data_IF_314584420128
#
_entry.id   IF_314584420128
#
_cell.length_a   1.000
_cell.length_b   1.000
_cell.length_c   1.000
_cell.angle_alpha   90.00
_cell.angle_beta   90.00
_cell.angle_gamma   90.00
#
_symmetry.space_group_name_H-M   'P 1'
#
loop_
_entity.id
_entity.type
_entity.pdbx_description
1 polymer ?
#
# COMPACT_ATOMS: atom_id res chain seq x y z
N UNK A 1 1.41 3.18 27.98
CA UNK A 1 -0.59 2.98 28.65
C UNK A 1 -0.86 2.08 27.38
N UNK A 2 -2.00 1.42 27.46
CA UNK A 2 -2.23 1.34 26.32
C UNK A 2 -3.27 2.03 25.75
N UNK A 3 -3.33 2.05 24.16
CA UNK A 3 -4.35 3.16 23.56
C UNK A 3 -5.41 2.70 23.00
N UNK A 4 -6.20 3.68 22.92
CA UNK A 4 -7.72 2.28 21.97
C UNK A 4 -7.67 3.00 20.46
N UNK A 5 -7.30 2.20 19.75
CA UNK A 5 -7.01 2.13 18.45
C UNK A 5 -8.80 1.85 17.61
N UNK A 6 -8.88 2.63 16.39
CA UNK A 6 -10.20 2.36 15.63
C UNK A 6 -9.84 1.90 14.66
N UNK A 7 -10.17 0.52 14.11
CA UNK A 7 -9.56 0.30 12.47
C UNK A 7 -10.84 0.26 11.16
N UNK A 8 -10.84 1.14 10.68
CA UNK A 8 -12.16 1.14 9.74
C UNK A 8 -11.23 -0.09 8.77
N UNK A 9 -12.44 -0.89 8.24
CA UNK A 9 -12.04 -2.04 7.47
C UNK A 9 -11.59 -3.34 8.45
N UNK A 10 -12.65 -4.31 7.97
CA UNK A 10 -12.09 -5.39 8.22
C UNK A 10 -12.21 -6.76 7.44
N UNK A 11 -11.07 -5.85 6.18
CA UNK A 11 -10.64 -6.90 4.81
C UNK A 11 -9.37 -7.52 5.53
N UNK A 12 -8.84 -8.22 4.47
CA UNK A 12 -7.30 -8.67 4.93
C UNK A 12 -6.37 -7.56 4.86
N UNK A 13 -6.35 -6.81 4.79
CA UNK A 13 -5.15 -5.67 5.50
C UNK A 13 -5.37 -5.08 6.75
N UNK A 14 -7.01 -4.73 7.05
CA UNK A 14 -8.03 -4.38 7.95
C UNK A 14 -7.48 -5.40 9.29
N UNK A 15 -7.95 -6.31 8.90
CA UNK A 15 -7.81 -7.38 9.91
C UNK A 15 -6.23 -7.88 10.67
N UNK A 16 -5.52 -7.50 9.63
CA UNK A 16 -4.34 -8.06 10.02
C UNK A 16 -3.88 -6.55 10.55
N UNK A 17 -4.00 -5.76 10.55
CA UNK A 17 -3.73 -4.66 11.52
C UNK A 17 -4.32 -4.45 12.64
N UNK A 18 -5.66 -4.99 12.78
CA UNK A 18 -6.55 -5.20 14.10
C UNK A 18 -5.57 -6.19 14.77
N UNK A 19 -5.30 -7.13 14.19
CA UNK A 19 -4.58 -8.39 15.32
C UNK A 19 -3.05 -8.17 15.81
N UNK A 20 -2.81 -7.39 14.59
CA UNK A 20 -0.91 -7.13 15.48
C UNK A 20 -1.43 -5.40 16.36
N UNK A 21 -2.42 -4.97 15.90
CA UNK A 21 -2.45 -3.81 17.01
C UNK A 21 -2.79 -3.91 18.39
N UNK A 22 -3.45 -5.31 18.45
CA UNK A 22 -4.34 -5.48 19.30
C UNK A 22 -3.61 -6.51 20.92
N UNK A 23 -2.17 -6.85 19.85
CA UNK A 23 -1.09 -6.99 21.16
C UNK A 23 -0.67 -6.61 22.12
N UNK A 24 -0.74 -4.87 21.92
CA UNK A 24 -0.28 -3.87 22.43
C UNK A 24 -1.01 -3.28 22.97
N UNK A 25 -2.22 -2.96 21.93
CA UNK A 25 -3.23 -1.88 22.43
C UNK A 25 -4.38 -2.36 22.54
N UNK A 26 -5.60 -1.34 22.93
CA UNK A 26 -6.99 -1.55 22.58
C UNK A 26 -7.41 -1.27 21.29
N UNK A 27 -8.24 -2.26 20.62
CA UNK A 27 -8.43 -2.38 19.46
C UNK A 27 -9.86 -2.49 19.18
N UNK A 28 -10.80 -1.96 18.23
CA UNK A 28 -11.95 -1.86 17.98
C UNK A 28 -12.34 -1.88 16.35
N UNK A 29 -12.81 -2.87 16.19
CA UNK A 29 -12.61 -3.08 14.11
C UNK A 29 -14.10 -2.63 13.74
N UNK A 30 -13.78 -1.76 12.81
CA UNK A 30 -15.40 -1.54 12.21
C UNK A 30 -15.49 -2.18 10.43
N UNK A 31 -16.60 -2.41 10.43
CA UNK A 31 -16.77 -2.86 9.04
C UNK A 31 -18.69 -2.73 9.04
N UNK A 32 -18.66 -2.94 7.57
CA UNK A 32 -20.32 -2.92 6.85
C UNK A 32 -20.58 -4.46 7.35
N UNK A 33 -19.95 -5.06 7.17
CA UNK A 33 -19.82 -6.81 6.97
C UNK A 33 -19.66 -7.22 8.42
N UNK A 34 -21.26 -7.74 8.77
CA UNK A 34 -20.76 -8.14 9.93
C UNK A 34 -19.80 -9.73 9.76
N UNK A 35 -20.18 -10.54 8.40
CA UNK A 35 -19.05 -11.49 7.99
C UNK A 35 -17.63 -10.70 8.23
N UNK A 36 -17.19 -9.76 7.76
CA UNK A 36 -15.75 -10.00 7.70
C UNK A 36 -15.06 -9.63 9.28
N UNK A 37 -16.39 -8.88 10.35
CA UNK A 37 -16.15 -8.27 11.59
C UNK A 37 -15.33 -9.73 12.57
N UNK A 38 -16.66 -10.98 12.01
CA UNK A 38 -16.45 -12.14 12.51
C UNK A 38 -15.46 -13.02 12.32
N UNK A 39 -14.68 -12.91 11.37
CA UNK A 39 -13.56 -13.50 10.98
C UNK A 39 -12.41 -13.06 12.13
N UNK A 40 -12.06 -11.68 12.35
CA UNK A 40 -11.47 -10.79 12.86
C UNK A 40 -11.27 -11.28 14.30
N UNK A 41 -12.71 -11.69 14.77
CA UNK A 41 -13.34 -11.87 16.12
C UNK A 41 -12.90 -13.24 16.65
N UNK A 42 -12.95 -14.29 15.72
CA UNK A 42 -12.26 -15.56 15.47
C UNK A 42 -11.30 -15.68 15.84
N UNK A 43 -10.32 -14.58 15.57
CA UNK A 43 -8.96 -14.66 15.53
C UNK A 43 -8.39 -14.13 16.64
N UNK A 44 -9.40 -13.11 17.26
CA UNK A 44 -8.98 -12.12 18.54
C UNK A 44 -10.47 -11.93 19.48
N UNK A 45 -10.92 -12.76 20.09
CA UNK A 45 -12.01 -12.89 20.51
C UNK A 45 -12.17 -11.34 21.45
N UNK A 46 -11.17 -10.64 22.06
CA UNK A 46 -11.15 -9.56 22.72
C UNK A 46 -10.79 -8.35 22.41
N UNK A 47 -10.71 -8.36 20.49
CA UNK A 47 -11.10 -7.15 20.41
C UNK A 47 -12.74 -6.43 20.27
N UNK A 48 -12.78 -5.47 20.55
CA UNK A 48 -13.85 -4.61 20.10
C UNK A 48 -14.88 -4.42 18.87
N UNK A 49 -15.50 -4.61 18.65
CA UNK A 49 -16.07 -4.27 17.06
C UNK A 49 -17.37 -3.19 17.04
N UNK A 50 -17.81 -2.50 16.08
CA UNK A 50 -18.48 -1.65 15.37
C UNK A 50 -19.07 -2.20 14.07
N UNK A 51 -20.16 -2.38 14.02
CA UNK A 51 -20.99 -2.95 12.42
C UNK A 51 -22.06 -1.18 11.98
N UNK A 52 -20.28 -0.78 11.04
CA UNK A 52 -21.56 0.75 10.55
C UNK A 52 -20.25 0.76 9.11
N UNK A 53 -20.58 1.54 8.39
CA UNK A 53 -20.34 2.71 7.40
C UNK A 53 -18.99 3.21 7.78
N UNK A 54 -17.78 2.87 7.68
CA UNK A 54 -16.37 4.08 7.98
C UNK A 54 -16.77 4.61 6.66
N UNK A 55 -17.30 4.97 5.59
CA UNK A 55 -17.60 6.31 5.42
C UNK A 55 -18.49 7.22 5.83
N UNK A 56 -19.30 6.99 6.96
CA UNK A 56 -20.10 7.80 7.63
C UNK A 56 -19.91 8.24 8.39
N UNK A 57 -19.99 10.01 8.38
CA UNK A 57 -19.01 10.80 8.93
C UNK A 57 -19.98 10.98 10.65
N UNK A 58 -21.58 10.69 10.59
CA UNK A 58 -22.25 10.75 11.77
C UNK A 58 -22.00 9.42 12.21
N UNK A 59 -21.74 8.76 11.85
CA UNK A 59 -21.29 7.48 12.81
C UNK A 59 -20.11 7.87 13.64
N UNK A 60 -19.25 7.84 12.64
CA UNK A 60 -17.40 8.16 13.14
C UNK A 60 -17.90 9.14 14.25
N UNK A 61 -18.41 10.33 14.32
CA UNK A 61 -18.38 11.36 15.20
C UNK A 61 -18.72 10.47 16.36
N UNK A 62 -19.76 10.59 16.32
CA UNK A 62 -20.35 9.50 17.77
C UNK A 62 -19.91 8.34 18.50
N UNK A 63 -19.05 7.99 17.35
CA UNK A 63 -18.27 6.78 17.86
C UNK A 63 -16.61 6.78 18.08
N UNK A 64 -16.29 7.96 17.37
CA UNK A 64 -14.37 8.20 17.50
C UNK A 64 -14.03 8.72 18.66
N UNK A 65 -14.72 9.44 19.00
CA UNK A 65 -14.35 10.11 20.67
C UNK A 65 -13.15 9.73 21.39
N UNK A 66 -13.75 8.27 22.40
CA UNK A 66 -12.62 7.27 22.89
C UNK A 66 -11.53 6.80 22.32
N UNK A 67 -11.14 7.16 20.94
CA UNK A 67 -10.19 6.51 20.42
C UNK A 67 -9.40 7.68 20.01
N UNK A 68 -7.78 7.03 20.53
CA UNK A 68 -6.39 7.94 20.23
C UNK A 68 -6.13 8.18 19.37
N UNK A 69 -6.47 7.10 18.26
CA UNK A 69 -5.53 7.02 16.56
C UNK A 69 -7.23 6.29 15.90
N UNK A 70 -7.39 6.51 14.71
CA UNK A 70 -7.88 6.03 13.95
C UNK A 70 -6.91 5.16 12.38
N UNK A 71 -6.89 3.94 12.49
CA UNK A 71 -5.99 3.62 11.37
C UNK A 71 -7.49 3.34 9.70
N UNK A 72 -6.91 3.69 9.10
CA UNK A 72 -7.69 4.01 7.66
C UNK A 72 -7.42 2.64 6.91
N UNK A 73 -8.09 1.49 6.74
CA UNK A 73 -8.14 0.79 5.74
C UNK A 73 -8.97 0.49 4.84
N UNK A 74 -9.99 1.64 4.51
CA UNK A 74 -10.94 0.97 3.67
C UNK A 74 -11.00 1.11 2.07
N UNK A 75 -11.29 0.81 1.31
CA UNK A 75 -11.12 0.21 -0.27
C UNK A 75 -11.10 2.45 -0.74
N UNK A 76 -10.42 1.97 -1.84
CA UNK A 76 -10.01 3.75 -2.67
C UNK A 76 -11.41 4.25 -2.81
N UNK A 77 -12.23 3.58 -3.52
CA UNK A 77 -13.56 4.57 -3.74
C UNK A 77 -14.15 5.33 -2.95
N UNK A 78 -13.60 5.11 -1.15
CA UNK A 78 -14.08 6.01 -0.01
C UNK A 78 -13.39 6.18 0.23
N UNK A 79 -11.44 5.61 0.30
CA UNK A 79 -11.06 6.37 1.26
C UNK A 79 -10.43 7.72 1.43
N UNK A 80 -10.39 8.47 0.14
CA UNK A 80 -11.00 9.93 0.30
C UNK A 80 -11.39 10.69 1.44
N UNK A 81 -12.35 10.08 1.28
CA UNK A 81 -13.78 10.61 1.86
C UNK A 81 -14.03 10.36 3.68
N UNK A 82 -13.27 8.95 3.20
CA UNK A 82 -13.25 8.90 4.99
C UNK A 82 -11.99 9.03 6.03
N UNK A 83 -10.89 9.17 5.07
CA UNK A 83 -9.86 10.00 5.77
C UNK A 83 -10.11 12.01 6.30
N UNK A 84 -10.82 11.81 4.82
CA UNK A 84 -11.25 13.56 5.57
C UNK A 84 -11.71 13.31 6.86
N UNK A 85 -13.33 12.68 6.56
CA UNK A 85 -14.48 12.30 7.80
C UNK A 85 -13.33 12.24 9.44
N UNK A 86 -12.31 11.23 9.14
CA UNK A 86 -11.23 10.93 10.57
C UNK A 86 -10.81 12.45 11.31
N UNK A 87 -10.15 13.63 9.91
CA UNK A 87 -9.86 14.78 10.10
C UNK A 87 -10.58 15.55 10.71
N UNK A 88 -12.18 15.79 10.19
CA UNK A 88 -12.75 16.61 10.87
C UNK A 88 -13.28 16.29 12.44
N UNK A 89 -13.34 14.78 12.61
CA UNK A 89 -13.33 14.28 13.99
C UNK A 89 -12.31 14.87 14.96
N UNK A 90 -11.41 15.46 14.22
CA UNK A 90 -10.38 15.38 14.93
C UNK A 90 -9.34 14.67 15.68
N UNK A 91 -9.43 13.60 14.52
CA UNK A 91 -8.37 12.15 15.17
C UNK A 91 -7.04 12.34 14.11
N UNK A 92 -6.53 11.70 15.01
CA UNK A 92 -4.77 11.80 13.80
C UNK A 92 -5.48 9.70 13.69
N UNK A 93 -4.55 9.83 11.97
CA UNK A 93 -4.99 8.90 11.67
C UNK A 93 -3.80 8.40 10.70
N UNK A 94 -3.79 6.62 10.73
CA UNK A 94 -2.75 6.38 9.84
C UNK A 94 -3.91 5.81 8.51
N UNK A 95 -3.24 5.96 7.07
CA UNK A 95 -3.91 5.75 5.90
C UNK A 95 -2.97 4.78 5.42
N UNK A 96 -3.96 4.02 4.41
CA UNK A 96 -3.16 3.10 3.68
C UNK A 96 -4.41 2.92 2.67
N UNK A 97 -5.51 4.13 2.89
CA UNK A 97 -6.50 3.35 1.44
C UNK A 97 -5.67 4.15 0.22
N UNK A 98 -5.55 3.24 -1.05
CA UNK A 98 -5.38 3.59 -2.17
C UNK A 98 -6.50 4.34 -3.13
N UNK A 99 -6.59 6.34 -2.94
CA UNK A 99 -7.68 6.77 -4.00
C UNK A 99 -7.07 7.88 -5.03
N UNK A 100 -7.89 8.12 -6.23
CA UNK A 100 -7.18 8.94 -7.33
C UNK A 100 -6.93 10.07 -6.69
N UNK A 101 -7.35 10.93 -5.67
CA UNK A 101 -7.37 12.40 -5.49
C UNK A 101 -5.90 12.45 -4.48
N UNK A 102 -5.62 13.71 -4.61
CA UNK A 102 -4.60 14.11 -4.42
C UNK A 102 -4.60 14.31 -2.33
N UNK A 103 -4.23 13.65 -1.60
CA UNK A 103 -4.15 13.55 -0.25
C UNK A 103 -4.11 14.81 0.35
N UNK A 104 -3.22 16.03 -0.33
CA UNK A 104 -2.38 17.21 0.40
C UNK A 104 -3.69 18.06 0.11
N UNK A 105 -4.61 18.02 -0.48
CA UNK A 105 -5.52 18.60 -0.72
C UNK A 105 -6.60 18.96 0.78
N UNK A 106 -5.81 17.84 1.69
CA UNK A 106 -6.74 17.81 3.13
C UNK A 106 -5.58 18.26 4.05
N UNK A 107 -4.53 18.75 3.49
CA UNK A 107 -3.09 19.45 4.63
C UNK A 107 -3.66 20.96 5.32
N UNK A 108 -4.79 21.65 4.97
CA UNK A 108 -5.46 22.76 5.63
C UNK A 108 -5.74 22.69 6.54
N UNK A 109 -7.42 21.35 5.83
CA UNK A 109 -8.41 20.87 6.80
C UNK A 109 -7.34 20.30 7.95
N UNK A 110 -6.87 19.36 8.08
CA UNK A 110 -5.69 19.13 8.92
C UNK A 110 -4.99 19.70 9.86
N UNK A 111 -4.18 21.06 9.52
CA UNK A 111 -3.27 21.25 10.08
C UNK A 111 -4.62 22.17 11.34
N UNK A 112 -5.67 22.80 10.43
CA UNK A 112 -6.97 23.37 11.20
C UNK A 112 -7.03 22.59 12.59
N UNK A 113 -7.45 21.56 12.45
CA UNK A 113 -8.12 20.38 13.01
C UNK A 113 -6.90 19.89 14.04
N UNK A 114 -5.88 20.82 14.12
CA UNK A 114 -4.28 19.59 14.65
C UNK A 114 -4.41 17.90 14.73
N UNK A 115 -4.65 17.37 13.66
CA UNK A 115 -4.52 16.44 13.23
C UNK A 115 -3.49 16.01 12.35
N UNK A 116 -2.38 14.71 12.87
CA UNK A 116 -1.05 14.21 12.25
C UNK A 116 -2.27 13.05 11.81
N UNK A 117 -1.79 12.98 10.20
CA UNK A 117 -2.57 12.45 9.05
C UNK A 117 -1.21 11.70 8.28
N UNK A 118 -1.00 10.62 8.72
CA UNK A 118 -0.01 10.03 7.86
C UNK A 118 -0.69 9.26 6.63
N UNK A 119 -0.52 9.37 5.90
CA UNK A 119 -1.42 8.75 4.11
C UNK A 119 -0.08 7.46 3.81
N UNK A 120 -0.55 7.10 2.65
CA UNK A 120 -0.01 5.90 1.87
C UNK A 120 1.11 5.21 2.41
N UNK A 121 0.55 4.95 3.90
CA UNK A 121 1.19 3.66 4.66
C UNK A 121 1.19 2.25 4.35
N UNK A 122 1.63 2.08 3.23
CA UNK A 122 1.47 0.69 3.09
C UNK A 122 3.04 -0.01 2.81
N UNK A 123 3.17 -0.71 1.67
CA UNK A 123 4.14 -1.56 1.58
C UNK A 123 4.95 -0.56 0.11
N UNK A 124 4.32 -0.27 -0.99
CA UNK A 124 4.14 0.59 -2.01
C UNK A 124 2.90 1.05 -2.32
N UNK A 125 2.32 2.53 -2.73
CA UNK A 125 3.16 3.32 -1.54
C UNK A 125 3.56 2.82 -0.35
N UNK A 126 4.21 3.69 0.64
CA UNK A 126 4.43 3.58 2.10
C UNK A 126 6.41 3.32 2.19
N UNK A 127 6.22 2.05 2.61
CA UNK A 127 7.70 1.49 3.02
C UNK A 127 8.70 2.05 1.71
N UNK A 128 8.61 1.49 0.64
CA UNK A 128 9.16 2.45 -0.69
C UNK A 128 9.14 3.61 -0.82
N UNK A 129 8.39 4.40 -0.41
CA UNK A 129 8.70 5.97 -0.61
C UNK A 129 9.38 6.00 1.00
N UNK A 130 9.07 5.54 2.02
CA UNK A 130 10.72 6.28 3.33
C UNK A 130 11.50 5.37 2.86
N UNK A 131 12.17 4.51 2.18
CA UNK A 131 13.06 4.41 1.72
C UNK A 131 13.75 5.64 0.75
N UNK A 132 12.99 6.09 -0.15
CA UNK A 132 13.18 6.71 -0.89
C UNK A 132 13.55 8.41 -0.30
N UNK A 133 12.94 8.40 0.72
CA UNK A 133 13.30 9.69 1.50
C UNK A 133 14.03 9.53 2.73
N UNK A 134 14.75 8.70 3.12
CA UNK A 134 15.56 7.97 3.92
C UNK A 134 17.30 8.57 3.00
N UNK A 135 17.04 7.97 1.80
CA UNK A 135 18.29 8.14 1.05
C UNK A 135 17.94 9.29 0.36
N UNK A 136 17.21 10.32 0.08
CA UNK A 136 17.24 11.46 -0.36
C UNK A 136 17.44 12.32 1.17
N UNK A 137 17.44 12.18 2.24
CA UNK A 137 17.89 12.98 3.02
C UNK A 137 19.61 12.95 3.27
N UNK A 138 20.08 12.10 3.00
CA UNK A 138 20.84 11.24 3.47
C UNK A 138 22.27 11.36 2.12
N UNK A 139 22.05 11.31 0.81
CA UNK A 139 22.79 10.87 -0.01
C UNK A 139 22.29 12.26 -1.43
N UNK A 140 22.81 12.29 -2.53
CA UNK A 140 22.69 13.18 -3.62
C UNK A 140 21.79 11.95 -4.88
N UNK A 141 20.83 11.80 -4.41
CA UNK A 141 19.84 10.84 -5.37
C UNK A 141 19.61 11.30 -6.82
N UNK A 142 20.02 10.35 -7.34
CA UNK A 142 19.86 10.29 -9.16
C UNK A 142 18.83 9.69 -9.19
N UNK A 143 18.56 8.36 -9.37
CA UNK A 143 17.62 6.99 -9.92
C UNK A 143 16.93 6.68 -8.27
N UNK A 144 15.65 6.17 -8.43
CA UNK A 144 14.89 5.57 -7.63
C UNK A 144 14.25 4.63 -8.59
N UNK A 145 14.24 3.11 -8.38
CA UNK A 145 13.29 2.23 -9.09
C UNK A 145 12.61 1.32 -8.07
N UNK A 146 11.43 1.61 -7.76
CA UNK A 146 10.57 0.51 -7.00
C UNK A 146 9.93 -0.70 -7.96
N UNK A 147 10.10 -1.98 -7.64
CA UNK A 147 9.70 -3.12 -8.01
C UNK A 147 8.67 -3.80 -6.86
N UNK A 148 7.59 -4.03 -7.11
CA UNK A 148 6.93 -4.58 -5.90
C UNK A 148 5.79 -5.39 -6.75
N UNK A 149 5.60 -6.44 -6.05
CA UNK A 149 3.87 -7.29 -6.40
C UNK A 149 3.88 -8.54 -5.59
N UNK A 150 2.70 -9.37 -5.18
CA UNK A 150 2.48 -10.02 -4.42
C UNK A 150 1.74 -11.31 -5.56
N UNK A 151 1.78 -12.21 -4.97
CA UNK A 151 2.22 -13.03 -6.46
C UNK A 151 1.62 -14.70 -5.97
N UNK A 152 1.49 -15.11 -6.54
CA UNK A 152 1.27 -16.83 -5.75
C UNK A 152 2.45 -17.29 -6.09
N UNK A 153 3.04 -18.59 -5.38
CA UNK A 153 4.27 -19.18 -5.62
C UNK A 153 3.89 -19.87 -7.15
N UNK A 154 4.59 -20.36 -7.96
CA UNK A 154 4.35 -20.80 -9.32
C UNK A 154 4.26 -22.26 -9.09
N UNK A 155 3.06 -22.53 -9.69
CA UNK A 155 2.52 -24.03 -9.68
C UNK A 155 2.61 -24.47 -11.16
N UNK A 156 2.58 -25.78 -11.48
CA UNK A 156 2.89 -26.04 -13.04
C UNK A 156 1.74 -25.71 -14.03
N UNK A 157 0.67 -24.82 -13.18
CA UNK A 157 -0.66 -24.46 -14.09
C UNK A 157 -1.04 -22.93 -14.77
N UNK A 158 -1.79 -22.46 -15.28
CA UNK A 158 -2.37 -21.63 -16.30
C UNK A 158 -2.74 -20.47 -15.32
N UNK A 159 -2.41 -20.23 -13.91
CA UNK A 159 -3.50 -19.51 -12.66
C UNK A 159 -1.41 -18.57 -12.44
N UNK A 160 -1.17 -17.58 -13.17
CA UNK A 160 -0.35 -16.89 -13.46
C UNK A 160 -0.66 -15.69 -12.21
N UNK A 161 -1.73 -15.61 -11.42
CA UNK A 161 -1.81 -14.51 -10.89
C UNK A 161 -3.26 -14.69 -9.82
N UNK A 162 -3.02 -14.35 -8.48
CA UNK A 162 -4.12 -14.41 -7.56
C UNK A 162 -4.47 -13.01 -6.83
N UNK A 163 -5.67 -12.54 -7.07
CA UNK A 163 -5.45 -10.83 -6.33
C UNK A 163 -5.22 -11.05 -4.78
N UNK A 164 -4.43 -10.25 -4.28
CA UNK A 164 -4.11 -10.18 -3.16
C UNK A 164 -5.21 -9.34 -2.58
N UNK A 165 -6.03 -8.06 -3.26
CA UNK A 165 -6.83 -7.31 -3.10
C UNK A 165 -8.38 -6.94 -3.95
N UNK A 166 -9.14 -6.11 -4.44
CA UNK A 166 -9.99 -6.58 -5.55
C UNK A 166 -10.03 -6.60 -6.91
N UNK A 167 -10.44 -7.27 -7.37
CA UNK A 167 -10.06 -7.70 -9.33
C UNK A 167 -10.43 -6.01 -9.81
N UNK A 168 -11.24 -5.16 -8.99
CA UNK A 168 -12.06 -4.19 -9.61
C UNK A 168 -10.34 -3.12 -9.50
N UNK A 169 -10.32 -2.69 -8.99
CA UNK A 169 -9.07 -2.00 -8.39
C UNK A 169 -7.67 -2.53 -9.23
N UNK A 170 -6.78 -3.80 -9.15
CA UNK A 170 -6.26 -4.53 -10.46
C UNK A 170 -6.53 -4.08 -11.78
N UNK A 171 -8.11 -4.00 -12.09
CA UNK A 171 -8.51 -3.79 -13.89
C UNK A 171 -8.01 -2.09 -13.61
N UNK A 172 -8.46 -1.12 -12.30
CA UNK A 172 -8.37 0.34 -12.44
C UNK A 172 -7.03 0.08 -12.61
N UNK A 173 -5.96 -0.01 -11.72
CA UNK A 173 -4.24 0.12 -12.07
C UNK A 173 -3.89 -0.26 -13.50
N UNK A 174 -4.29 -1.09 -14.22
CA UNK A 174 -4.24 -1.40 -15.80
C UNK A 174 -5.05 -0.19 -16.70
N UNK A 175 -5.84 0.42 -16.51
CA UNK A 175 -6.79 1.38 -17.22
C UNK A 175 -5.67 2.72 -16.94
N UNK A 176 -5.52 3.38 -15.68
CA UNK A 176 -5.12 4.43 -15.26
C UNK A 176 -3.48 4.51 -15.75
N UNK A 177 -2.91 5.71 -16.18
CA UNK A 177 -1.65 5.96 -16.85
C UNK A 177 -0.49 6.29 -15.95
N UNK A 178 0.14 5.42 -15.83
CA UNK A 178 1.32 5.25 -14.70
C UNK A 178 1.94 6.85 -14.85
N UNK A 179 1.98 7.53 -13.88
CA UNK A 179 3.16 9.18 -13.63
C UNK A 179 4.24 8.32 -13.29
N UNK A 180 5.59 8.93 -13.94
CA UNK A 180 6.68 8.93 -13.37
C UNK A 180 7.79 9.95 -13.65
N UNK A 181 8.96 9.97 -12.64
CA UNK A 181 9.81 11.09 -13.29
C UNK A 181 11.06 11.04 -13.81
N UNK A 182 10.78 11.31 -15.01
CA UNK A 182 11.94 11.54 -16.14
C UNK A 182 13.17 12.79 -16.42
N UNK A 183 14.60 13.08 -15.72
CA UNK A 183 14.73 14.10 -15.96
C UNK A 183 14.16 15.55 -14.94
N UNK A 184 13.78 14.67 -13.71
CA UNK A 184 12.77 15.94 -13.24
C UNK A 184 11.82 16.23 -13.38
N UNK A 185 10.88 15.49 -15.00
CA UNK A 185 9.57 16.17 -15.41
C UNK A 185 8.73 14.43 -14.86
N UNK A 186 7.49 15.16 -14.79
CA UNK A 186 6.89 14.43 -14.76
C UNK A 186 6.08 13.60 -16.10
N UNK A 187 6.43 12.11 -16.10
CA UNK A 187 6.18 11.76 -17.52
C UNK A 187 4.74 10.69 -17.87
N UNK A 188 3.80 10.79 -18.45
CA UNK A 188 2.95 9.75 -18.38
C UNK A 188 3.13 8.23 -19.24
N UNK A 189 2.36 7.13 -18.75
CA UNK A 189 2.98 6.08 -20.14
C UNK A 189 1.39 5.08 -19.75
N UNK A 190 0.62 4.99 -20.73
CA UNK A 190 -0.39 3.56 -20.43
C UNK A 190 0.39 2.72 -19.23
N UNK A 191 -0.54 1.88 -18.19
CA UNK A 191 0.05 1.21 -17.45
C UNK A 191 0.36 -0.29 -18.19
N UNK A 192 0.73 -1.28 -17.85
CA UNK A 192 1.35 -2.47 -18.58
C UNK A 192 2.40 -2.20 -19.48
N UNK A 193 2.90 -0.90 -19.98
CA UNK A 193 4.21 -0.29 -20.54
C UNK A 193 5.47 -0.77 -20.43
N UNK A 194 6.28 -0.51 -21.14
CA UNK A 194 7.97 -0.63 -20.94
C UNK A 194 8.39 -1.86 -19.88
N UNK A 195 7.77 -2.90 -20.34
CA UNK A 195 7.53 -4.45 -19.88
C UNK A 195 9.09 -4.81 -19.73
N UNK A 196 9.46 -4.85 -18.88
CA UNK A 196 10.95 -5.74 -18.30
C UNK A 196 11.09 -7.13 -17.70
N UNK A 197 11.99 -7.76 -17.90
CA UNK A 197 12.23 -9.57 -16.85
C UNK A 197 13.33 -8.37 -16.24
N UNK A 198 13.07 -9.00 -14.70
CA UNK A 198 13.59 -8.67 -13.60
C UNK A 198 14.03 -9.95 -12.94
N UNK A 199 15.41 -10.24 -12.83
CA UNK A 199 15.55 -11.79 -12.23
C UNK A 199 15.69 -11.04 -10.19
N UNK A 200 15.18 -12.83 -10.35
CA UNK A 200 15.64 -12.49 -8.74
C UNK A 200 16.04 -14.15 -8.17
N UNK A 201 16.82 -14.11 -7.22
CA UNK A 201 17.56 -15.02 -6.61
C UNK A 201 16.97 -15.97 -6.63
N UNK A 202 15.77 -16.43 -5.58
CA UNK A 202 15.44 -17.36 -4.72
C UNK A 202 14.00 -17.56 -5.87
N UNK A 203 13.49 -16.43 -6.52
CA UNK A 203 11.60 -16.06 -7.29
C UNK A 203 12.26 -16.34 -8.96
N UNK A 204 13.17 -16.84 -9.37
CA UNK A 204 13.94 -16.59 -11.00
C UNK A 204 13.37 -14.82 -11.61
N UNK A 205 12.97 -14.82 -13.11
CA UNK A 205 12.55 -14.07 -13.61
C UNK A 205 10.81 -13.47 -13.69
N UNK A 206 10.49 -12.32 -13.18
CA UNK A 206 8.96 -11.76 -13.16
C UNK A 206 9.04 -10.69 -13.81
N UNK A 207 8.18 -10.35 -14.59
CA UNK A 207 7.93 -9.15 -15.37
C UNK A 207 7.66 -8.01 -14.77
N UNK A 208 8.19 -6.99 -15.43
CA UNK A 208 7.87 -5.56 -14.20
C UNK A 208 7.75 -4.61 -15.15
N UNK A 209 6.29 -3.84 -15.31
CA UNK A 209 5.78 -2.90 -16.12
C UNK A 209 5.62 -1.74 -15.33
N UNK A 210 5.09 -0.52 -16.21
CA UNK A 210 4.37 0.93 -15.63
C UNK A 210 3.49 0.77 -14.55
N UNK A 211 3.06 1.31 -13.28
CA UNK A 211 1.80 1.55 -13.11
C UNK A 211 1.84 2.73 -12.44
N UNK A 212 0.56 3.09 -11.77
CA UNK A 212 1.07 4.47 -11.11
C UNK A 212 0.95 4.63 -9.57
N UNK A 213 2.43 4.23 -9.40
CA UNK A 213 2.47 3.64 -7.84
C UNK A 213 3.03 4.79 -7.29
N UNK A 214 4.09 5.91 -7.48
CA UNK A 214 4.84 6.84 -6.98
C UNK A 214 4.08 7.56 -6.02
N UNK A 215 2.65 8.17 -6.25
CA UNK A 215 1.82 8.59 -5.14
C UNK A 215 2.48 10.14 -4.85
N UNK A 216 2.49 10.25 -3.49
CA UNK A 216 3.11 11.17 -3.04
C UNK A 216 4.57 12.16 -3.54
N UNK A 217 5.27 11.06 -3.97
CA UNK A 217 6.53 11.16 -4.71
C UNK A 217 6.85 12.32 -5.30
N UNK A 218 5.68 11.89 -6.08
CA UNK A 218 5.36 12.96 -7.44
C UNK A 218 5.94 14.01 -7.15
N UNK A 219 5.09 14.84 -5.52
CA UNK A 219 5.28 16.22 -5.64
C UNK A 219 6.57 16.30 -4.27
N UNK A 220 6.50 15.75 -3.32
CA UNK A 220 7.50 15.40 -2.60
C UNK A 220 8.77 15.59 -2.54
N UNK A 221 9.76 14.69 -3.47
CA UNK A 221 11.05 14.33 -4.11
C UNK A 221 11.41 15.19 -5.11
N UNK A 222 12.55 15.76 -5.46
CA UNK A 222 13.34 16.24 -6.58
C UNK A 222 13.92 15.40 -6.68
N UNK A 223 13.80 13.84 -7.03
CA UNK A 223 14.75 12.74 -7.83
C UNK A 223 14.46 13.12 -9.08
N UNK A 224 15.66 13.17 -9.80
CA UNK A 224 15.38 12.67 -11.37
C UNK A 224 14.92 12.16 -12.12
N UNK A 225 15.10 11.00 -11.98
CA UNK A 225 14.61 9.66 -12.00
C UNK A 225 14.07 8.90 -11.28
N UNK A 226 12.51 8.95 -11.15
CA UNK A 226 11.50 8.02 -9.92
C UNK A 226 10.69 7.20 -11.19
N UNK A 227 11.12 5.80 -10.83
CA UNK A 227 9.60 5.09 -11.43
C UNK A 227 9.15 3.68 -10.21
N UNK A 228 7.72 3.38 -10.24
CA UNK A 228 7.56 2.57 -9.50
C UNK A 228 7.00 1.13 -10.79
N UNK A 229 6.94 0.03 -10.76
CA UNK A 229 6.27 -0.98 -11.27
C UNK A 229 6.10 -2.19 -10.89
N UNK A 230 4.79 -2.20 -11.26
CA UNK A 230 4.35 -3.44 -10.90
C UNK A 230 4.73 -4.96 -11.48
N UNK A 231 5.44 -5.89 -10.75
CA UNK A 231 6.12 -7.06 -10.54
C UNK A 231 4.91 -8.12 -10.91
N UNK A 232 4.54 -9.29 -11.88
CA UNK A 232 3.46 -10.52 -12.12
C UNK A 232 4.85 -11.57 -12.90
N UNK A 233 4.00 -12.13 -12.80
CA UNK A 233 4.55 -13.95 -13.47
C UNK A 233 5.13 -13.22 -15.07
N UNK A 234 5.79 -14.08 -15.68
CA UNK A 234 6.15 -13.49 -17.27
C UNK A 234 4.51 -14.04 -17.69
N UNK A 235 4.26 -13.08 -18.67
CA UNK A 235 3.20 -13.04 -19.97
C UNK A 235 1.76 -12.48 -19.24
N UNK A 236 1.38 -12.34 -18.29
CA UNK A 236 0.47 -11.30 -17.51
C UNK A 236 0.32 -9.68 -18.16
N UNK A 237 0.87 -9.52 -18.71
CA UNK A 237 0.83 -8.12 -19.23
C UNK A 237 0.47 -8.07 -20.86
N UNK A 238 0.60 -8.71 -21.12
CA UNK A 238 0.28 -9.08 -22.46
C UNK A 238 -1.09 -9.48 -22.47
N UNK A 239 -1.54 -10.50 -21.84
CA UNK A 239 -2.88 -10.98 -21.46
C UNK A 239 -3.87 -9.92 -20.98
N UNK A 240 -3.37 -9.04 -19.82
CA UNK A 240 -4.21 -8.00 -19.19
C UNK A 240 -4.02 -6.74 -20.63
N UNK A 241 -3.38 -6.67 -21.43
CA UNK A 241 -3.14 -5.48 -22.91
C UNK A 241 -4.48 -6.21 -23.89
N UNK A 242 -4.41 -7.24 -23.77
CA UNK A 242 -4.99 -8.28 -24.95
C UNK A 242 -6.51 -7.80 -24.62
N UNK A 243 -6.70 -7.85 -22.85
CA UNK A 243 -8.04 -7.90 -22.78
C UNK A 243 -8.78 -6.20 -22.60
N UNK A 244 -7.81 -5.57 -22.55
CA UNK A 244 -7.60 -3.84 -22.28
C UNK A 244 -8.13 -3.29 -23.98
N UNK A 245 -7.37 -3.68 -24.99
CA UNK A 245 -7.23 -3.45 -26.02
C UNK A 245 -8.54 -3.48 -26.93
N UNK A 246 -9.52 -4.91 -26.59
CA UNK A 246 -10.38 -5.57 -26.72
C UNK A 246 -11.33 -4.62 -26.22
N UNK A 247 -11.41 -3.93 -25.28
CA UNK A 247 -12.55 -3.28 -25.30
C UNK A 247 -13.31 -3.77 -23.62
N UNK A 248 -12.35 -5.51 -22.83
CA UNK A 248 -13.27 -6.20 -22.01
C UNK A 248 -12.85 -4.86 -20.36
N UNK A 249 -12.35 -3.97 -20.43
CA UNK A 249 -11.93 -3.38 -18.99
C UNK A 249 -12.75 -1.89 -19.53
N UNK A 250 -13.34 -1.65 -20.99
CA UNK A 250 -14.61 -0.43 -20.59
C UNK A 250 -15.54 -0.37 -19.65
N UNK A 251 -15.56 1.18 -19.18
CA UNK A 251 -16.54 1.32 -18.51
C UNK A 251 -17.73 1.50 -19.38
N UNK A 252 -18.29 1.37 -19.98
CA UNK A 252 -19.96 1.25 -20.73
C UNK A 252 -18.66 1.16 -22.45
N UNK A 253 -20.25 0.45 -23.62
CA UNK A 253 -20.22 -0.06 -24.52
C UNK A 253 -21.39 0.13 -25.04
N UNK A 254 -21.79 0.32 -26.04
CA UNK A 254 -23.47 1.03 -26.27
C UNK A 254 -23.32 -0.05 -27.65
N UNK A 255 -24.08 -0.71 -27.62
CA UNK A 255 -24.62 -1.61 -28.80
C UNK A 255 -25.68 -1.24 -29.13
N UNK A 256 -26.38 -2.08 -30.43
CA UNK A 256 -27.55 -1.65 -30.95
C UNK A 256 -28.74 -1.51 -30.27
N UNK A 257 -28.67 -2.15 -28.97
CA UNK A 257 -29.71 -2.93 -28.21
C UNK A 257 -29.84 -2.36 -26.86
N UNK A 258 -28.38 -2.10 -26.42
CA UNK A 258 -28.25 -1.90 -24.99
C UNK A 258 -27.11 -1.41 -25.04
N UNK A 259 -27.02 -1.01 -23.52
CA UNK A 259 -25.72 -0.32 -23.09
C UNK A 259 -25.20 -1.53 -22.13
N UNK A 260 -24.00 -2.09 -22.22
CA UNK A 260 -23.40 -2.73 -21.65
C UNK A 260 -22.16 -2.55 -20.99
N UNK A 261 -21.94 -3.27 -19.83
CA UNK A 261 -20.57 -2.80 -19.13
C UNK A 261 -19.45 -3.65 -18.66
N UNK A 262 -18.59 -3.92 -19.70
CA UNK A 262 -17.43 -5.07 -19.82
C UNK A 262 -16.70 -5.07 -18.31
N UNK A 263 -16.10 -4.15 -18.01
CA UNK A 263 -15.50 -3.91 -16.98
C UNK A 263 -15.82 -5.20 -15.65
N UNK A 264 -16.90 -4.46 -15.33
CA UNK A 264 -17.99 -5.27 -14.44
C UNK A 264 -17.85 -6.63 -14.81
N UNK A 265 -18.34 -7.43 -15.76
CA UNK A 265 -18.69 -8.48 -16.54
C UNK A 265 -17.27 -9.26 -16.37
N UNK A 266 -16.09 -8.64 -16.63
CA UNK A 266 -14.70 -9.25 -16.18
C UNK A 266 -14.40 -9.02 -15.10
N UNK A 267 -14.43 -8.12 -14.35
CA UNK A 267 -14.05 -7.94 -12.68
C UNK A 267 -14.90 -9.29 -12.50
N UNK A 268 -16.09 -9.92 -12.61
CA UNK A 268 -16.90 -10.84 -11.77
C UNK A 268 -15.93 -12.12 -12.27
N UNK A 269 -16.08 -12.23 -13.45
CA UNK A 269 -14.97 -13.45 -13.89
C UNK A 269 -13.73 -13.53 -13.67
N UNK A 270 -12.84 -12.54 -13.72
CA UNK A 270 -11.60 -12.91 -12.53
C UNK A 270 -11.66 -12.81 -11.58
N UNK A 271 -13.02 -12.46 -10.56
CA UNK A 271 -12.79 -12.69 -9.03
C UNK A 271 -13.06 -14.26 -8.90
N UNK A 272 -13.78 -14.40 -9.68
CA UNK A 272 -13.58 -16.01 -9.53
C UNK A 272 -12.53 -16.93 -9.78
N UNK A 273 -11.62 -16.32 -10.57
CA UNK A 273 -10.04 -17.16 -11.27
C UNK A 273 -9.15 -16.85 -10.47
N UNK A 274 -9.44 -15.60 -10.04
CA UNK A 274 -8.17 -14.89 -8.83
C UNK A 274 -8.40 -14.85 -7.29
N UNK A 275 -9.46 -15.86 -6.74
CA UNK A 275 -9.57 -15.73 -6.01
C UNK A 275 -8.81 -16.99 -5.15
N UNK A 276 -7.96 -16.54 -4.17
CA UNK A 276 -7.05 -16.97 -3.42
C UNK A 276 -7.75 -18.28 -2.60
N UNK A 277 -7.28 -20.01 -2.87
CA UNK A 277 -7.73 -21.15 -2.25
C UNK A 277 -7.06 -21.15 -0.99
N UNK A 278 -7.89 -22.23 0.10
CA UNK A 278 -7.01 -21.89 1.86
C UNK A 278 -5.84 -22.34 1.70
N UNK A 279 -4.95 -22.62 0.55
CA UNK A 279 -3.54 -23.21 0.75
C UNK A 279 -2.61 -23.24 -0.11
N UNK A 280 -3.16 -21.84 -0.78
CA UNK A 280 -2.30 -21.73 -2.01
C UNK A 280 -1.04 -20.53 -1.68
N UNK A 281 0.18 -21.23 -1.64
CA UNK A 281 1.10 -20.49 -1.19
C UNK A 281 1.24 -18.99 -1.99
N UNK A 282 1.09 -18.02 -1.36
CA UNK A 282 1.92 -16.74 -2.03
C UNK A 282 2.72 -15.76 -1.29
N UNK A 283 3.48 -14.85 -2.13
CA UNK A 283 4.30 -14.18 -1.72
C UNK A 283 4.44 -12.91 -1.45
N UNK A 284 5.22 -11.62 -1.19
CA UNK A 284 4.99 -10.21 -1.75
C UNK A 284 6.65 -10.20 -1.57
N UNK A 285 6.76 -9.38 -2.89
CA UNK A 285 8.36 -9.31 -2.98
C UNK A 285 8.11 -7.93 -3.26
N UNK A 286 9.62 -7.01 -2.73
CA UNK A 286 10.02 -5.82 -3.31
C UNK A 286 11.48 -5.45 -3.62
N UNK A 287 11.98 -4.94 -4.60
CA UNK A 287 13.06 -4.38 -4.78
C UNK A 287 13.07 -2.83 -4.86
N UNK A 288 13.83 -2.38 -4.36
CA UNK A 288 13.87 -0.79 -4.12
C UNK A 288 15.47 -0.95 -5.07
N UNK A 289 15.96 -0.06 -5.80
CA UNK A 289 16.66 -0.08 -6.11
C UNK A 289 16.96 2.27 -6.01
N UNK A 290 18.46 2.27 -5.19
CA UNK A 290 18.61 3.70 -4.91
C UNK A 290 19.54 4.00 -5.16
N UNK A 291 20.18 4.90 -6.47
CA UNK A 291 21.62 5.23 -7.39
C UNK A 291 21.58 6.79 -6.80
N UNK A 292 23.00 7.06 -6.21
CA UNK A 292 23.13 8.39 -6.14
C UNK A 292 25.00 8.48 -5.70
N UNK A 293 25.03 10.03 -5.47
CA UNK A 293 26.71 9.99 -4.71
C UNK A 293 26.31 10.32 -3.30
N UNK A 294 27.25 9.47 -3.04
CA UNK A 294 27.28 9.41 -1.45
C UNK A 294 28.97 9.32 -0.68
N UNK A 295 29.16 10.53 -0.01
CA UNK A 295 30.61 10.60 -0.27
C UNK A 295 31.82 10.94 -1.73
N UNK A 296 31.64 11.67 -2.34
CA UNK A 296 31.77 11.90 -3.63
C UNK A 296 31.96 10.26 -4.29
N UNK A 297 31.15 8.93 -3.96
CA UNK A 297 31.13 8.26 -4.76
C UNK A 297 29.60 7.80 -5.19
N UNK A 298 29.68 7.21 -6.77
CA UNK A 298 28.62 6.83 -6.82
C UNK A 298 28.07 5.64 -6.50
N UNK A 299 26.77 5.70 -5.87
CA UNK A 299 26.57 4.51 -4.76
C UNK A 299 25.24 3.81 -5.52
N UNK A 300 24.84 2.58 -5.24
CA UNK A 300 23.68 1.93 -5.14
C UNK A 300 23.16 1.04 -4.07
N UNK A 301 21.88 1.67 -3.25
CA UNK A 301 21.16 0.94 -2.19
C UNK A 301 20.26 -0.42 -3.23
N UNK A 302 20.40 -1.05 -2.80
CA UNK A 302 19.32 -2.11 -3.30
C UNK A 302 18.44 -2.91 -1.94
N UNK A 303 17.54 -2.65 -1.77
CA UNK A 303 16.57 -3.25 -0.69
C UNK A 303 15.63 -4.81 -1.48
N UNK A 304 16.03 -5.43 -0.62
CA UNK A 304 14.71 -6.92 -0.95
C UNK A 304 13.90 -6.85 -0.32
N UNK A 305 12.86 -6.71 -0.07
CA UNK A 305 11.72 -7.08 1.35
C UNK A 305 11.00 -8.69 0.22
N UNK A 306 10.66 -9.25 1.59
CA UNK A 306 10.22 -10.71 1.00
C UNK A 306 9.45 -11.40 2.16
N UNK A 307 7.87 -11.63 2.04
CA UNK A 307 6.97 -12.22 3.06
C UNK A 307 6.54 -13.42 2.19
N UNK A 308 6.01 -14.67 2.88
CA UNK A 308 5.25 -15.33 2.28
C UNK A 308 4.03 -15.67 2.99
N UNK A 309 3.44 -14.62 3.89
CA UNK A 309 2.18 -14.78 4.93
C UNK A 309 3.04 -15.64 5.63
N UNK A 310 1.79 -15.97 6.76
CA UNK A 310 1.81 -16.80 8.10
C UNK A 310 0.94 -17.45 8.24
N UNK A 311 1.03 -18.72 8.03
CA UNK A 311 0.10 -20.10 7.89
C UNK A 311 -0.75 -19.95 9.35
N UNK A 312 0.16 -19.68 10.50
CA UNK A 312 -0.72 -19.74 11.74
C UNK A 312 -1.84 -19.31 12.28
N UNK A 313 -1.91 -17.67 11.20
CA UNK A 313 -2.43 -16.83 11.14
C UNK A 313 -3.48 -16.94 10.30
N UNK A 314 -3.04 -17.62 9.30
CA UNK A 314 -3.36 -17.10 7.80
C UNK A 314 -3.79 -15.77 7.61
N UNK A 315 -3.03 -15.39 7.17
CA UNK A 315 -2.29 -13.43 7.26
C UNK A 315 -1.86 -13.95 5.58
N UNK A 316 -2.55 -13.01 4.65
CA UNK A 316 -1.71 -13.09 3.66
C UNK A 316 -0.21 -12.07 3.52
N UNK A 317 0.68 -12.33 2.90
CA UNK A 317 1.79 -12.02 2.90
C UNK A 317 1.41 -10.14 2.43
N UNK A 318 0.93 -9.86 2.01
CA UNK A 318 0.56 -8.38 1.46
C UNK A 318 -0.16 -7.72 2.20
N UNK A 319 -1.14 -8.82 3.56
CA UNK A 319 -1.34 -8.11 4.07
C UNK A 319 -0.66 -8.01 5.38
N UNK A 320 0.51 -8.74 5.71
CA UNK A 320 1.24 -8.45 6.71
C UNK A 320 2.40 -7.03 6.40
N UNK A 321 2.71 -7.36 5.09
CA UNK A 321 3.94 -6.20 4.79
C UNK A 321 2.90 -4.67 4.13
N UNK A 322 2.08 -4.68 4.16
CA UNK A 322 1.27 -2.99 3.79
C UNK A 322 0.75 -3.07 5.60
N UNK A 323 -0.14 -3.70 6.15
CA UNK A 323 -0.27 -3.72 7.15
C UNK A 323 0.57 -3.34 8.47
N UNK A 324 1.48 -4.23 8.14
CA UNK A 324 2.37 -4.15 9.48
C UNK A 324 3.70 -3.12 9.19
N UNK A 325 3.62 -2.60 7.81
CA UNK A 325 4.30 -0.98 8.03
C UNK A 325 3.26 0.06 8.64
N UNK A 326 1.99 0.13 8.22
CA UNK A 326 0.64 0.83 9.06
C UNK A 326 0.89 1.09 10.35
N UNK A 327 0.88 -0.51 10.57
CA UNK A 327 1.16 -0.35 12.40
C UNK A 327 2.50 -0.15 13.00
N UNK A 328 3.41 -0.06 12.61
CA UNK A 328 4.95 0.58 12.81
C UNK A 328 4.60 1.87 12.91
N UNK A 329 3.82 2.49 11.63
CA UNK A 329 3.99 3.74 12.17
C UNK A 329 2.86 4.48 12.68
N UNK A 330 1.71 3.49 13.32
CA UNK A 330 1.01 3.92 14.42
C UNK A 330 1.47 3.66 15.23
N UNK A 331 2.39 3.07 15.53
CA UNK A 331 3.25 2.98 17.02
C UNK A 331 3.94 3.79 17.09
N UNK A 332 4.75 4.78 16.22
CA UNK A 332 5.41 5.80 16.27
C UNK A 332 4.69 7.24 16.71
N UNK A 333 3.45 7.16 15.78
CA UNK A 333 2.14 8.01 16.12
C UNK A 333 1.93 8.55 17.33
N UNK A 334 1.38 6.96 18.19
CA UNK A 334 1.01 7.14 19.48
C UNK A 334 1.92 7.32 20.84
N UNK A 335 3.64 7.06 20.13
CA UNK A 335 4.39 7.29 21.18
C UNK A 335 5.01 8.60 20.93
N UNK A 336 4.36 9.65 20.29
CA UNK A 336 4.76 11.22 19.81
C UNK A 336 5.80 11.42 19.02
N UNK A 337 6.83 10.36 18.18
CA UNK A 337 7.95 10.46 17.59
C UNK A 337 7.19 11.51 16.07
N UNK A 338 5.83 11.48 15.94
CA UNK A 338 6.03 11.84 14.77
C UNK A 338 4.94 13.28 14.98
N UNK A 339 5.55 14.59 15.19
CA UNK A 339 5.04 15.82 15.59
C UNK A 339 4.10 16.73 14.91
N UNK A 340 4.47 16.92 13.43
CA UNK A 340 3.61 17.80 12.52
C UNK A 340 2.91 17.59 12.41
N UNK A 341 1.77 18.18 12.33
CA UNK A 341 0.32 18.22 12.08
C UNK A 341 -0.25 18.56 10.54
N UNK A 342 -0.98 18.24 10.40
CA UNK A 342 -1.64 18.03 8.75
C UNK A 342 -1.15 16.70 7.76
N UNK A 343 -1.38 16.61 6.55
CA UNK A 343 -0.83 15.63 5.81
C UNK A 343 0.54 14.90 5.82
N UNK A 344 1.01 14.37 6.00
CA UNK A 344 2.36 13.61 6.19
C UNK A 344 2.81 12.76 5.30
N UNK A 345 3.31 12.89 4.28
CA UNK A 345 3.93 11.34 3.21
C UNK A 345 4.64 10.76 3.83
N UNK A 346 4.84 9.44 3.27
CA UNK A 346 5.80 8.50 4.02
C UNK A 346 6.89 8.94 4.40
N UNK A 347 7.53 9.08 3.08
CA UNK A 347 9.01 9.92 2.40
C UNK A 347 9.08 10.85 3.43
N UNK A 348 8.63 12.03 4.06
CA UNK A 348 8.90 12.78 5.38
C UNK A 348 8.97 12.23 6.36
N UNK A 349 8.81 11.45 6.71
CA UNK A 349 9.36 10.61 8.27
C UNK A 349 10.92 10.30 8.18
N UNK A 350 11.17 9.61 7.41
CA UNK A 350 12.82 9.60 7.46
C UNK A 350 13.50 10.85 7.55
N UNK A 351 13.03 11.89 6.52
CA UNK A 351 13.48 13.38 6.33
C UNK A 351 13.85 14.26 7.77
N UNK A 352 12.80 13.88 8.77
CA UNK A 352 12.83 14.30 10.39
C UNK A 352 14.19 14.47 10.83
N UNK A 353 14.29 15.57 11.52
CA UNK A 353 15.13 15.39 12.80
C UNK A 353 15.54 14.15 13.28
N UNK A 354 14.74 12.80 13.85
CA UNK A 354 15.03 12.27 14.51
C UNK A 354 14.83 10.72 13.10
N UNK A 355 14.45 10.89 11.57
CA UNK A 355 14.42 10.58 10.82
C UNK A 355 15.06 8.85 10.43
N UNK A 356 16.07 9.16 10.91
CA UNK A 356 16.87 7.45 11.14
C UNK A 356 16.64 6.73 11.92
N UNK A 357 16.30 6.88 13.26
CA UNK A 357 15.68 6.14 13.96
C UNK A 357 14.19 5.95 13.91
N UNK A 358 13.30 6.72 13.57
CA UNK A 358 11.90 6.39 12.67
C UNK A 358 12.00 5.10 11.95
N UNK A 359 13.20 5.58 10.58
CA UNK A 359 13.11 4.46 9.46
C UNK A 359 13.76 3.30 10.33
N UNK A 360 14.81 3.18 10.93
CA UNK A 360 15.01 2.39 11.73
C UNK A 360 14.02 1.34 12.80
N UNK A 361 13.44 2.07 13.21
CA UNK A 361 12.69 1.36 14.11
C UNK A 361 11.64 0.76 13.03
N UNK A 362 11.43 1.33 12.01
CA UNK A 362 10.02 0.82 11.12
C UNK A 362 11.04 -0.53 10.39
N UNK A 363 11.71 -0.60 10.09
CA UNK A 363 12.54 -1.85 9.74
C UNK A 363 12.61 -3.09 10.72
N UNK A 364 12.52 -2.76 11.98
CA UNK A 364 12.90 -3.34 13.04
C UNK A 364 11.75 -4.02 12.83
N UNK A 365 10.38 -3.43 13.47
CA UNK A 365 9.13 -3.86 13.59
C UNK A 365 8.71 -4.99 12.62
N UNK A 366 9.04 -4.84 11.02
CA UNK A 366 8.55 -5.73 10.00
C UNK A 366 10.09 -6.98 10.19
N UNK A 367 11.05 -6.70 10.55
CA UNK A 367 12.03 -7.41 10.60
C UNK A 367 11.69 -8.65 12.19
N UNK A 368 10.55 -7.92 12.93
CA UNK A 368 10.19 -8.57 14.32
C UNK A 368 9.31 -9.54 14.14
N UNK A 369 8.12 -9.16 12.86
CA UNK A 369 7.12 -9.80 12.46
C UNK A 369 7.15 -11.12 11.66
N UNK A 370 9.00 -11.32 11.01
CA UNK A 370 9.15 -11.93 10.24
C UNK A 370 9.43 -11.94 8.55
N UNK A 371 8.84 -10.54 8.63
CA UNK A 371 9.63 -10.40 7.07
C UNK A 371 11.02 -9.97 6.70
N UNK A 372 11.19 -10.54 5.53
CA UNK A 372 12.62 -10.82 5.60
C UNK A 372 12.68 -9.23 4.64
N UNK A 373 14.27 -8.85 5.43
CA UNK A 373 14.53 -7.40 4.74
C UNK A 373 15.99 -7.57 4.73
N UNK A 374 16.59 -7.39 3.23
CA UNK A 374 17.86 -7.56 3.24
C UNK A 374 18.14 -6.19 2.26
N UNK A 375 19.15 -5.37 2.64
CA UNK A 375 19.68 -4.36 2.32
C UNK A 375 21.64 -4.45 2.04
N UNK A 376 21.80 -4.41 0.22
CA UNK A 376 22.37 -4.08 -0.30
C UNK A 376 23.50 -2.86 -0.74
N UNK A 377 24.63 -2.91 -0.65
CA UNK A 377 25.35 -1.35 -0.60
C UNK A 377 26.56 -1.95 -1.82
N UNK A 378 26.42 -1.09 -2.82
CA UNK A 378 27.54 -1.32 -3.42
C UNK A 378 27.97 0.35 -4.34
N UNK A 379 29.40 0.00 -3.93
CA UNK A 379 29.88 1.28 -4.98
C UNK A 379 30.09 1.37 -6.63
N UNK A 380 29.24 1.68 -7.28
CA UNK A 380 29.38 1.74 -8.81
C UNK A 380 30.38 2.84 -8.98
N UNK A 381 31.61 2.27 -10.10
CA UNK A 381 32.48 2.93 -10.69
C UNK A 381 31.75 3.61 -11.45
#
# INVERSE_FOLDING_TARGET
MRKNILVLGAGRVGGAIALDLAGTHNVTIADISEKALQKVLLLNPNSGRLLFDGGNLERLKSTSESFDLIVNALPGFIGFSALKNCIECGKDVVDISFFPENPFDLHALAQEKGVKAVVDCGIAPGLSNMIAGYHFATMDVRDFVCYVGGLPEKTDGTDDYKAPFSPDDVIEEYMRDARFIRGGMIVRKPALSDVELVDFDTLGALEAFNTDGLRTLLQTLHIPNMVEKTLRHPGHADRMQFLRDFGFFDDKFNTERSVIFPKSHTAELLKRKWRPTLHEKEFTVMRVEVVGTENRKKTRYTYTIYDAGDEKTNTSSMARTTGYTATAVARLLLNGWIKNNGIIAPECLPMEKNGKFIFQTILDDLRRAGISIQIKKTTID
#
